data_IF_788802265461
#
_entry.id   IF_788802265461
#
_cell.length_a   1.000
_cell.length_b   1.000
_cell.length_c   1.000
_cell.angle_alpha   90.00
_cell.angle_beta   90.00
_cell.angle_gamma   90.00
#
_symmetry.space_group_name_H-M   'P 1'
#
loop_
_entity.id
_entity.type
_entity.pdbx_description
1 polymer ?
#
# COMPACT_ATOMS: atom_id res chain seq x y z
N UNK A 1 2.67 -8.98 -26.60
CA UNK A 1 0.99 -8.99 -27.07
C UNK A 1 0.63 -10.14 -26.58
N UNK A 2 -0.67 -9.83 -25.55
CA UNK A 2 -1.49 -10.71 -24.71
C UNK A 2 -2.51 -10.95 -25.62
N UNK A 3 -3.26 -11.88 -25.86
CA UNK A 3 -4.59 -11.80 -26.29
C UNK A 3 -5.97 -12.25 -25.16
N UNK A 4 -6.80 -11.40 -24.78
CA UNK A 4 -8.18 -11.79 -23.70
C UNK A 4 -8.99 -12.66 -24.71
N UNK A 5 -9.52 -13.57 -23.93
CA UNK A 5 -10.99 -14.45 -24.56
C UNK A 5 -12.36 -13.90 -24.84
N UNK A 6 -12.83 -13.53 -25.34
CA UNK A 6 -14.10 -13.04 -26.11
C UNK A 6 -15.30 -13.07 -24.97
N UNK A 7 -15.51 -13.85 -24.15
CA UNK A 7 -15.71 -13.87 -23.03
C UNK A 7 -16.14 -12.87 -21.59
N UNK A 8 -14.70 -12.72 -22.01
CA UNK A 8 -14.55 -11.36 -21.22
C UNK A 8 -15.14 -9.94 -21.17
N UNK A 9 -15.77 -9.57 -20.04
CA UNK A 9 -16.67 -8.35 -19.94
C UNK A 9 -15.31 -7.05 -20.57
N UNK A 10 -16.57 -5.80 -21.28
CA UNK A 10 -15.34 -5.15 -22.07
C UNK A 10 -15.18 -4.27 -21.06
N UNK A 11 -15.82 -4.07 -19.50
CA UNK A 11 -15.09 -2.92 -18.29
C UNK A 11 -13.95 -3.69 -18.00
N UNK A 12 -13.92 -5.54 -17.64
CA UNK A 12 -12.36 -6.07 -17.39
C UNK A 12 -11.36 -5.95 -18.36
N UNK A 13 -11.86 -6.08 -19.28
CA UNK A 13 -10.74 -6.14 -20.13
C UNK A 13 -10.14 -4.60 -20.19
N UNK A 14 -10.38 -3.28 -20.29
CA UNK A 14 -10.21 -2.30 -20.09
C UNK A 14 -9.05 -1.91 -18.68
N UNK A 15 -9.15 -2.53 -17.70
CA UNK A 15 -8.83 -2.91 -16.52
C UNK A 15 -7.95 -3.66 -16.42
N UNK A 16 -7.67 -4.66 -16.99
CA UNK A 16 -6.56 -5.33 -17.14
C UNK A 16 -5.18 -4.79 -18.37
N UNK A 17 -5.96 -4.25 -19.04
CA UNK A 17 -4.89 -3.26 -20.30
C UNK A 17 -3.98 -2.13 -19.35
N UNK A 18 -4.90 -1.77 -18.17
CA UNK A 18 -4.37 -0.37 -17.42
C UNK A 18 -3.38 -1.03 -16.95
N UNK A 19 -3.36 -2.60 -16.24
CA UNK A 19 -2.70 -3.58 -15.09
C UNK A 19 -1.44 -3.65 -16.30
N UNK A 20 -1.59 -4.31 -17.17
CA UNK A 20 -0.52 -5.10 -18.06
C UNK A 20 0.38 -3.96 -18.68
N UNK A 21 0.71 -2.85 -18.51
CA UNK A 21 1.78 -1.85 -19.09
C UNK A 21 2.99 -2.13 -19.42
N UNK A 22 3.68 -1.97 -20.06
CA UNK A 22 5.06 -2.91 -20.05
C UNK A 22 5.67 -1.37 -19.14
N UNK A 23 5.59 -0.03 -19.56
CA UNK A 23 5.96 0.69 -18.59
C UNK A 23 5.61 1.37 -17.12
N UNK A 24 6.20 0.79 -15.72
CA UNK A 24 5.47 0.89 -14.83
C UNK A 24 4.80 2.37 -14.60
N UNK A 25 5.85 2.83 -14.67
CA UNK A 25 5.22 4.84 -14.61
C UNK A 25 3.85 5.00 -15.10
N UNK A 26 3.47 4.10 -16.37
CA UNK A 26 2.06 4.23 -16.56
C UNK A 26 0.96 3.04 -16.51
N UNK A 27 1.35 2.33 -15.46
CA UNK A 27 0.76 1.40 -14.70
C UNK A 27 -0.40 2.20 -13.95
N UNK A 28 -1.68 1.71 -14.05
CA UNK A 28 -2.69 2.45 -13.00
C UNK A 28 -1.97 1.85 -11.75
N UNK A 29 -2.75 3.30 -10.60
CA UNK A 29 -2.34 3.24 -9.13
C UNK A 29 -3.38 2.23 -8.59
N UNK A 30 -3.21 1.87 -7.22
CA UNK A 30 -4.11 1.23 -6.94
C UNK A 30 -5.60 2.01 -6.45
N UNK A 31 -5.27 3.18 -6.28
CA UNK A 31 -6.60 3.81 -5.98
C UNK A 31 -7.46 4.11 -7.20
N UNK A 32 -6.68 4.13 -8.00
CA UNK A 32 -7.83 3.77 -9.48
C UNK A 32 -8.31 2.28 -9.50
N UNK A 33 -7.56 1.64 -9.18
CA UNK A 33 -8.29 0.18 -9.50
C UNK A 33 -9.48 0.03 -8.72
N UNK A 34 -9.22 0.49 -7.29
CA UNK A 34 -10.51 0.33 -6.21
C UNK A 34 -11.26 1.21 -6.73
N UNK A 35 -11.39 2.75 -7.43
CA UNK A 35 -12.64 2.99 -8.08
C UNK A 35 -13.18 2.05 -9.31
N UNK A 36 -12.10 1.52 -9.82
CA UNK A 36 -12.88 1.12 -11.35
C UNK A 36 -14.19 0.06 -11.52
N UNK A 37 -15.12 1.13 -12.18
CA UNK A 37 -16.12 0.51 -12.55
C UNK A 37 -16.61 -1.22 -12.46
N UNK A 38 -15.47 -1.71 -13.30
CA UNK A 38 -15.29 -3.24 -12.88
C UNK A 38 -15.54 -3.69 -11.72
N UNK A 39 -14.65 -3.07 -10.39
CA UNK A 39 -14.73 -3.82 -9.61
C UNK A 39 -16.07 -2.68 -8.65
N UNK A 40 -16.04 -1.99 -9.01
CA UNK A 40 -17.28 -1.34 -8.13
C UNK A 40 -18.62 -2.00 -8.28
N UNK A 41 -18.85 -2.71 -9.65
CA UNK A 41 -19.98 -3.74 -9.84
C UNK A 41 -20.59 -4.88 -9.15
N UNK A 42 -19.44 -5.44 -8.49
CA UNK A 42 -18.98 -6.47 -7.94
C UNK A 42 -19.40 -6.32 -6.27
N UNK A 43 -18.90 -5.51 -5.96
CA UNK A 43 -18.50 -4.86 -4.57
C UNK A 43 -20.25 -4.54 -3.92
N UNK A 44 -20.38 -5.48 -3.21
CA UNK A 44 -21.57 -5.47 -2.53
C UNK A 44 -20.65 -5.50 -1.45
N UNK A 45 -19.87 -5.02 -1.09
CA UNK A 45 -18.71 -5.04 0.12
C UNK A 45 -17.72 -3.54 0.61
N UNK A 46 -18.21 -2.61 -0.22
CA UNK A 46 -17.17 -1.39 -0.31
C UNK A 46 -17.09 -0.70 1.16
N UNK A 47 -17.87 -1.52 2.03
CA UNK A 47 -17.97 -1.46 3.36
C UNK A 47 -16.84 -2.10 4.16
N UNK A 48 -16.74 -3.23 3.58
CA UNK A 48 -14.92 -4.36 4.07
C UNK A 48 -13.85 -3.93 3.92
N UNK A 49 -13.89 -2.61 2.30
CA UNK A 49 -12.52 -2.30 2.20
C UNK A 49 -12.43 -1.27 3.51
N UNK A 50 -13.12 -0.42 3.86
CA UNK A 50 -12.60 0.58 4.46
C UNK A 50 -12.61 0.30 5.75
N UNK A 51 -12.81 -1.22 6.30
CA UNK A 51 -12.30 -1.69 7.79
C UNK A 51 -10.71 -1.68 7.67
N UNK A 52 -10.27 -2.43 6.62
CA UNK A 52 -9.14 -2.75 6.12
C UNK A 52 -8.24 -1.62 6.08
N UNK A 53 -8.57 -0.33 5.80
CA UNK A 53 -7.49 0.89 5.50
C UNK A 53 -6.51 0.91 6.63
N UNK A 54 -5.08 1.24 6.45
CA UNK A 54 -4.31 1.02 7.34
C UNK A 54 -4.33 2.45 8.41
N UNK A 55 -4.28 2.41 9.41
CA UNK A 55 -4.87 3.73 10.45
C UNK A 55 -3.46 4.60 9.99
N UNK A 56 -2.74 4.42 9.48
CA UNK A 56 -1.50 4.97 9.29
C UNK A 56 -1.76 6.46 8.21
N UNK A 57 -2.58 6.05 7.33
CA UNK A 57 -3.26 6.57 6.45
C UNK A 57 -4.48 7.34 6.82
N UNK A 58 -5.02 7.38 7.89
CA UNK A 58 -5.50 8.22 8.45
C UNK A 58 -5.43 9.16 9.77
N UNK A 59 -4.15 9.04 10.70
CA UNK A 59 -3.64 9.37 11.69
C UNK A 59 -2.70 10.40 11.29
N UNK A 60 -2.01 11.56 12.20
CA UNK A 60 -0.98 11.88 12.48
C UNK A 60 -0.07 11.15 12.82
N UNK A 61 1.38 11.01 12.53
CA UNK A 61 2.20 10.04 13.86
C UNK A 61 2.60 11.11 14.43
N UNK A 62 2.62 11.21 16.16
CA UNK A 62 3.10 12.11 16.75
C UNK A 62 5.06 11.52 16.64
N UNK A 63 5.61 12.16 17.00
CA UNK A 63 7.16 12.33 17.56
C UNK A 63 7.55 11.28 18.78
N UNK A 64 6.68 11.25 19.77
CA UNK A 64 6.60 10.47 20.65
C UNK A 64 6.40 8.77 20.50
N UNK A 65 5.32 8.84 19.21
CA UNK A 65 5.10 7.98 18.67
C UNK A 65 6.37 7.13 17.60
N UNK A 66 6.78 7.87 17.00
CA UNK A 66 7.88 7.52 16.03
C UNK A 66 9.18 7.65 16.94
N UNK A 67 9.59 8.04 18.04
CA UNK A 67 10.67 7.85 18.45
C UNK A 67 10.27 6.51 19.27
N UNK A 68 9.71 6.09 19.79
CA UNK A 68 9.27 4.65 20.67
C UNK A 68 9.22 3.27 19.28
N UNK A 69 8.95 3.68 18.20
CA UNK A 69 8.91 2.54 17.27
C UNK A 69 10.18 2.49 16.73
N UNK A 70 11.11 3.91 16.56
CA UNK A 70 12.25 3.32 16.50
C UNK A 70 13.32 2.80 17.00
N UNK A 71 13.38 3.22 18.12
CA UNK A 71 13.82 2.48 19.81
C UNK A 71 13.72 0.80 19.72
N UNK A 72 12.19 0.76 19.47
CA UNK A 72 11.98 -0.82 19.51
C UNK A 72 12.43 -1.60 18.07
N UNK A 73 12.98 -1.05 17.34
CA UNK A 73 13.53 -1.63 15.99
C UNK A 73 14.63 -1.78 16.27
N UNK A 74 15.43 -0.30 16.78
CA UNK A 74 17.29 -0.99 16.77
C UNK A 74 16.88 -1.84 18.23
N UNK A 75 16.01 -1.69 19.42
CA UNK A 75 16.40 -2.98 20.67
C UNK A 75 16.21 -4.24 20.29
N UNK A 76 15.24 -4.56 18.85
CA UNK A 76 15.12 -5.42 18.09
C UNK A 76 16.25 -6.09 16.98
N UNK A 77 17.61 -5.12 16.73
CA UNK A 77 18.87 -5.05 16.06
C UNK A 77 18.18 -5.65 14.86
N UNK A 78 17.02 -4.83 14.44
CA UNK A 78 16.76 -5.16 13.06
C UNK A 78 17.65 -4.32 12.04
N UNK A 79 17.74 -3.29 12.61
CA UNK A 79 18.63 -1.95 11.63
C UNK A 79 19.03 -0.84 12.30
N UNK A 80 19.93 -0.31 12.04
CA UNK A 80 20.22 1.24 12.98
C UNK A 80 19.18 2.35 12.83
N UNK A 81 19.04 3.58 13.82
CA UNK A 81 18.42 4.46 13.71
C UNK A 81 18.61 5.31 12.17
N UNK A 82 19.76 5.46 11.74
CA UNK A 82 20.44 5.96 10.20
C UNK A 82 19.80 5.22 9.10
N UNK A 83 19.60 4.21 9.43
CA UNK A 83 18.89 3.39 8.30
C UNK A 83 17.41 3.40 8.14
N UNK A 84 16.88 3.31 8.99
CA UNK A 84 15.47 3.98 9.25
C UNK A 84 15.25 5.18 9.06
N UNK A 85 15.77 5.77 9.24
CA UNK A 85 15.70 7.54 8.20
C UNK A 85 16.17 7.38 6.86
N UNK A 86 16.71 6.69 6.31
CA UNK A 86 17.35 6.34 4.73
C UNK A 86 16.04 6.35 4.52
N UNK A 87 15.74 4.81 4.77
CA UNK A 87 14.59 4.65 4.18
C UNK A 87 13.65 5.10 3.73
N UNK A 88 13.02 6.16 5.38
CA UNK A 88 11.60 6.62 4.82
C UNK A 88 11.81 8.02 4.80
N UNK A 89 13.07 8.31 4.37
CA UNK A 89 13.16 9.74 3.58
C UNK A 89 13.51 9.31 2.04
N UNK A 90 13.53 7.82 2.03
CA UNK A 90 13.55 7.64 0.49
C UNK A 90 12.51 7.10 -0.13
N UNK A 91 11.34 6.71 1.07
CA UNK A 91 10.09 6.27 0.77
C UNK A 91 10.25 4.90 0.05
N UNK A 92 11.26 4.15 0.73
CA UNK A 92 11.96 2.94 0.26
C UNK A 92 11.11 1.63 0.42
N UNK A 93 10.16 0.58 -0.56
CA UNK A 93 9.65 -0.61 -0.43
C UNK A 93 10.30 -1.68 0.34
N UNK A 94 10.99 -1.55 1.37
CA UNK A 94 11.88 -2.50 1.65
C UNK A 94 11.26 -3.02 3.00
N UNK A 95 12.17 -4.23 3.51
CA UNK A 95 11.77 -4.41 5.14
C UNK A 95 11.69 -3.68 6.23
N UNK A 96 12.96 -2.78 6.07
CA UNK A 96 12.57 -1.58 7.26
C UNK A 96 11.71 -0.55 7.19
N UNK A 97 11.22 -0.29 6.00
CA UNK A 97 10.46 0.65 5.91
C UNK A 97 8.83 -0.11 6.22
N UNK A 98 8.63 -1.17 5.91
CA UNK A 98 7.85 -1.93 5.80
C UNK A 98 7.51 -2.50 7.72
N UNK A 99 8.53 -2.68 8.37
CA UNK A 99 8.80 -2.98 9.58
C UNK A 99 7.95 -1.83 10.48
N UNK A 100 8.59 -0.51 10.42
CA UNK A 100 8.20 0.31 10.58
C UNK A 100 6.69 0.62 10.78
N UNK A 101 6.02 1.06 9.58
CA UNK A 101 4.99 1.23 9.29
C UNK A 101 4.00 -0.09 10.01
N UNK A 102 4.50 -1.40 10.19
CA UNK A 102 3.40 -2.27 10.77
C UNK A 102 3.62 -2.37 12.01
N UNK A 103 4.87 -1.81 13.22
CA UNK A 103 4.86 -1.52 14.31
C UNK A 103 4.02 -0.17 14.94
N UNK A 104 4.11 1.13 13.71
CA UNK A 104 3.55 2.11 13.81
C UNK A 104 1.62 2.09 13.88
N UNK A 105 1.07 1.45 13.20
CA UNK A 105 -0.08 0.76 12.51
C UNK A 105 -0.62 0.19 14.42
N UNK A 106 0.39 -0.75 15.10
CA UNK A 106 -0.24 -1.48 15.67
C UNK A 106 -0.16 -0.80 17.13
N UNK A 107 0.88 0.88 17.37
CA UNK A 107 0.77 1.52 18.55
C UNK A 107 -0.56 2.52 18.11
N UNK A 108 -0.71 2.86 16.77
CA UNK A 108 -1.68 3.92 16.57
C UNK A 108 -3.74 2.66 16.91
N UNK A 109 -3.43 1.40 16.86
CA UNK A 109 -4.52 1.12 16.69
C UNK A 109 -4.64 0.47 18.62
#
# INVERSE_FOLDING_TARGET
KYHIPVHVSEACKKLISKMLVREPSERIGLEAIEKDPWLASESRDADMMKVNLPLLSREHVSEEDHSHVVQKMVDGKICTREEIFQSLERDAYDHIAATYYLLMERRLR
#
